data_IF_917624515505
#
_entry.id   IF_917624515505
#
_cell.length_a   1.000
_cell.length_b   1.000
_cell.length_c   1.000
_cell.angle_alpha   90.00
_cell.angle_beta   90.00
_cell.angle_gamma   90.00
#
_symmetry.space_group_name_H-M   'P 1'
#
loop_
_entity.id
_entity.type
_entity.pdbx_description
1 polymer ?
#
# COMPACT_ATOMS: atom_id res chain seq x y z
N UNK A 1 12.30 -6.90 -1.82
CA UNK A 1 11.35 -7.37 -2.33
C UNK A 1 10.61 -7.45 -3.41
N UNK A 2 11.01 -8.71 -4.08
CA UNK A 2 10.36 -8.94 -5.62
C UNK A 2 9.27 -9.14 -5.77
N UNK A 3 8.32 -9.59 -4.14
CA UNK A 3 6.92 -9.72 -4.86
C UNK A 3 6.44 -8.14 -4.55
N UNK A 4 6.76 -7.83 -4.10
CA UNK A 4 6.27 -5.93 -4.25
C UNK A 4 6.54 -5.53 -5.56
N UNK A 5 7.33 -5.37 -6.13
CA UNK A 5 8.01 -5.51 -7.55
C UNK A 5 7.10 -6.13 -8.70
N UNK A 6 6.41 -7.14 -8.63
CA UNK A 6 5.41 -7.51 -9.53
C UNK A 6 4.40 -6.79 -9.36
N UNK A 7 3.85 -6.53 -8.03
CA UNK A 7 2.44 -6.00 -7.70
C UNK A 7 2.50 -4.95 -8.30
N UNK A 8 3.54 -4.12 -8.11
CA UNK A 8 3.76 -2.63 -8.45
C UNK A 8 3.86 -2.11 -10.02
N UNK A 9 4.61 -3.31 -10.73
CA UNK A 9 4.45 -2.92 -11.90
C UNK A 9 2.99 -3.32 -12.46
N UNK A 10 2.01 -4.06 -12.01
CA UNK A 10 0.49 -3.94 -12.69
C UNK A 10 0.31 -2.36 -12.59
N UNK A 11 0.27 -2.19 -11.45
CA UNK A 11 -0.57 -1.02 -10.67
C UNK A 11 0.26 -0.05 -11.34
N UNK A 12 1.42 -0.04 -12.13
CA UNK A 12 2.24 1.42 -12.89
C UNK A 12 2.00 1.57 -14.31
N UNK A 13 1.24 0.12 -14.70
CA UNK A 13 0.79 -0.17 -15.63
C UNK A 13 -0.40 0.80 -16.08
N UNK A 14 -1.63 0.64 -15.17
CA UNK A 14 -2.64 1.30 -14.56
C UNK A 14 -2.47 2.66 -14.83
N UNK A 15 -1.42 2.97 -13.82
CA UNK A 15 -1.48 4.86 -13.51
C UNK A 15 -0.97 5.64 -15.25
N UNK A 16 -0.09 4.68 -16.24
CA UNK A 16 0.32 5.06 -17.62
C UNK A 16 -0.66 5.11 -18.57
N UNK A 17 -2.03 3.81 -18.38
CA UNK A 17 -3.12 4.40 -19.34
C UNK A 17 -3.38 5.51 -18.47
N UNK A 18 -3.78 6.05 -17.32
CA UNK A 18 -4.39 6.85 -16.85
C UNK A 18 -3.84 7.86 -17.34
N UNK A 19 -2.32 7.94 -17.29
CA UNK A 19 -1.80 9.45 -17.81
C UNK A 19 -2.02 9.69 -19.02
N UNK A 20 -2.55 8.97 -20.17
CA UNK A 20 -2.48 8.86 -21.53
C UNK A 20 -3.93 9.30 -21.41
N UNK A 21 -5.05 9.01 -20.98
CA UNK A 21 -6.02 9.32 -21.02
C UNK A 21 -6.15 10.25 -20.25
N UNK A 22 -5.68 10.65 -19.20
CA UNK A 22 -5.83 12.16 -18.41
C UNK A 22 -4.87 13.26 -19.04
N UNK A 23 -3.98 13.20 -19.79
CA UNK A 23 -3.34 13.86 -20.45
C UNK A 23 -2.64 14.97 -19.61
N UNK A 24 -2.61 16.54 -19.34
CA UNK A 24 -1.97 16.59 -18.41
C UNK A 24 -2.87 17.21 -17.60
N UNK A 25 -3.40 16.60 -16.94
CA UNK A 25 -4.47 17.32 -15.86
C UNK A 25 -3.58 16.66 -14.27
N UNK A 26 -2.94 17.65 -13.68
CA UNK A 26 -2.07 17.05 -13.06
C UNK A 26 -3.25 16.79 -11.20
N UNK A 27 -4.25 17.13 -11.26
CA UNK A 27 -5.14 16.93 -10.26
C UNK A 27 -5.80 15.13 -10.41
N UNK A 28 -6.20 14.96 -11.50
CA UNK A 28 -6.34 13.59 -11.95
C UNK A 28 -5.45 12.41 -11.98
N UNK A 29 -3.49 12.99 -12.12
CA UNK A 29 -2.58 12.34 -12.05
C UNK A 29 -2.02 12.33 -10.84
N UNK A 30 -2.41 12.93 -9.90
CA UNK A 30 -2.11 12.87 -7.99
C UNK A 30 -3.13 11.83 -7.98
N UNK A 31 -4.31 12.02 -7.95
CA UNK A 31 -5.45 10.69 -7.45
C UNK A 31 -4.53 9.53 -7.77
N UNK A 32 -4.40 9.38 -8.96
CA UNK A 32 -3.95 8.00 -9.90
C UNK A 32 -3.00 7.45 -8.86
N UNK A 33 -1.75 8.71 -8.37
CA UNK A 33 -0.64 8.25 -7.54
C UNK A 33 -1.07 7.99 -5.99
N UNK A 34 -2.07 8.60 -5.81
CA UNK A 34 -2.62 7.89 -4.31
C UNK A 34 -3.32 6.71 -4.32
N UNK A 35 -4.04 6.49 -5.90
CA UNK A 35 -4.42 5.04 -5.73
C UNK A 35 -3.62 3.81 -5.56
N UNK A 36 -2.65 4.30 -6.75
CA UNK A 36 -1.23 3.29 -6.31
C UNK A 36 -0.39 3.15 -4.86
N UNK A 37 -0.09 3.89 -4.71
CA UNK A 37 -0.11 3.98 -2.65
C UNK A 37 -0.46 3.31 -1.53
N UNK A 38 -2.06 3.41 -2.30
CA UNK A 38 -2.79 2.92 -0.83
C UNK A 38 -3.13 1.69 -1.48
N UNK A 39 -3.10 1.13 -3.15
CA UNK A 39 -3.09 -0.35 -3.46
C UNK A 39 -1.58 -1.03 -3.03
N UNK A 40 -0.55 -0.54 -2.67
CA UNK A 40 0.92 -0.72 -2.25
C UNK A 40 0.44 -1.29 -0.87
N UNK A 41 0.24 0.03 0.00
CA UNK A 41 -0.07 -0.23 1.12
C UNK A 41 -0.65 -1.50 1.71
N UNK A 42 -2.03 -1.54 1.23
CA UNK A 42 -2.74 -2.64 1.36
C UNK A 42 -2.19 -4.07 0.81
N UNK A 43 -1.42 -4.13 0.05
CA UNK A 43 -0.56 -5.08 -0.33
C UNK A 43 0.69 -5.80 0.94
N UNK A 44 0.87 -4.66 1.04
CA UNK A 44 2.10 -4.77 1.96
C UNK A 44 1.60 -5.56 3.08
N UNK A 45 0.39 -4.93 3.57
CA UNK A 45 -0.34 -5.59 4.74
C UNK A 45 -0.30 -7.46 4.24
N UNK A 46 -1.09 -7.34 3.91
CA UNK A 46 -1.16 -8.70 3.13
C UNK A 46 -0.32 -9.44 3.05
N UNK A 47 0.97 -8.99 2.25
CA UNK A 47 2.28 -9.77 2.35
C UNK A 47 2.63 -10.41 3.86
N UNK A 48 3.35 -8.90 4.49
CA UNK A 48 3.80 -9.02 5.88
C UNK A 48 2.39 -10.54 7.08
N UNK A 49 1.11 -10.19 6.72
CA UNK A 49 0.49 -10.94 7.75
C UNK A 49 0.55 -12.13 7.35
N UNK A 50 0.49 -12.71 5.63
CA UNK A 50 0.73 -13.80 5.61
C UNK A 50 2.18 -14.70 5.65
N UNK A 51 3.03 -13.78 5.28
CA UNK A 51 4.56 -14.12 5.89
C UNK A 51 4.74 -14.17 7.21
N UNK A 52 3.82 -14.30 7.76
CA UNK A 52 3.98 -14.53 9.45
C UNK A 52 3.02 -15.76 9.41
N UNK A 53 2.57 -15.95 8.56
CA UNK A 53 1.96 -17.33 8.95
C UNK A 53 0.23 -16.85 9.35
N UNK A 54 -0.48 -16.25 9.97
CA UNK A 54 -1.61 -15.30 10.25
C UNK A 54 -2.50 -15.39 9.54
N UNK A 55 -3.96 -15.71 10.03
CA UNK A 55 -5.21 -15.07 9.23
C UNK A 55 -5.30 -13.62 9.73
N UNK A 56 -6.55 -12.87 9.07
CA UNK A 56 -6.91 -12.04 9.51
C UNK A 56 -7.41 -11.53 10.90
N UNK A 57 -7.97 -12.65 11.13
CA UNK A 57 -8.54 -13.19 12.62
C UNK A 57 -7.39 -12.62 13.83
N UNK A 58 -6.44 -13.20 13.79
CA UNK A 58 -5.29 -13.58 14.29
C UNK A 58 -4.88 -12.64 14.73
N UNK A 59 -4.46 -11.90 12.92
CA UNK A 59 -4.07 -10.16 13.45
C UNK A 59 -4.58 -9.47 13.85
N UNK A 60 -5.65 -9.37 13.79
CA UNK A 60 -7.00 -8.24 14.24
C UNK A 60 -6.45 -8.41 15.49
N UNK A 61 -6.89 -9.67 16.44
CA UNK A 61 -6.55 -9.98 17.86
C UNK A 61 -5.04 -9.47 18.01
N UNK A 62 -4.00 -9.64 17.78
CA UNK A 62 -2.47 -9.41 18.18
C UNK A 62 -2.74 -7.72 18.02
N UNK A 63 -3.26 -7.00 16.88
CA UNK A 63 -3.03 -5.53 17.09
C UNK A 63 -4.67 -4.60 17.68
N UNK A 64 -5.30 -5.70 18.21
CA UNK A 64 -6.39 -5.11 18.81
C UNK A 64 -7.52 -4.51 18.58
N UNK A 65 -7.76 -5.58 16.78
CA UNK A 65 -8.73 -4.59 16.20
C UNK A 65 -9.86 -5.69 15.80
N UNK A 66 -10.46 -5.54 14.76
CA UNK A 66 -11.44 -6.72 14.33
C UNK A 66 -10.88 -7.01 12.90
N UNK A 67 -11.31 -8.48 12.63
CA UNK A 67 -10.98 -9.26 11.29
C UNK A 67 -11.14 -8.10 10.37
N UNK A 68 -12.90 -7.60 10.36
CA UNK A 68 -13.22 -6.84 9.34
C UNK A 68 -12.19 -5.31 8.98
N UNK A 69 -11.86 -5.04 9.95
CA UNK A 69 -10.92 -3.87 10.05
C UNK A 69 -10.10 -4.37 9.20
N UNK A 70 -9.10 -5.56 9.58
CA UNK A 70 -8.11 -6.21 8.70
C UNK A 70 -8.23 -6.39 7.51
N UNK A 71 -9.68 -6.92 7.13
CA UNK A 71 -9.81 -7.32 5.70
C UNK A 71 -9.90 -5.66 5.01
N UNK A 72 -10.39 -4.57 5.18
CA UNK A 72 -10.37 -3.10 4.89
C UNK A 72 -9.38 -2.97 4.69
N UNK A 73 -8.30 -2.94 5.74
CA UNK A 73 -6.75 -2.75 5.81
C UNK A 73 -6.24 -3.04 4.58
N UNK A 74 -6.91 -4.49 3.79
CA UNK A 74 -6.10 -5.26 2.45
C UNK A 74 -6.66 -4.57 1.52
N UNK A 75 -7.69 -4.07 1.25
CA UNK A 75 -8.67 -4.06 0.16
C UNK A 75 -7.90 -3.19 -0.75
N UNK A 76 -7.49 -3.24 -1.99
CA UNK A 76 -6.65 -2.18 -2.81
C UNK A 76 -7.09 -0.97 -2.31
N UNK A 77 -8.95 -0.98 -2.50
CA UNK A 77 -9.44 0.38 -2.75
C UNK A 77 -9.61 1.43 -1.88
N UNK A 78 -9.25 0.42 -0.35
CA UNK A 78 -9.30 1.45 1.01
C UNK A 78 -7.90 2.72 1.00
N UNK A 79 -8.52 3.17 1.40
CA UNK A 79 -7.90 4.99 1.18
C UNK A 79 -7.09 5.78 2.95
N UNK A 80 -7.92 4.74 4.03
CA UNK A 80 -7.60 4.97 5.42
C UNK A 80 -6.71 4.36 6.10
N UNK A 81 -5.60 3.94 5.70
CA UNK A 81 -4.47 3.50 5.90
C UNK A 81 -3.99 4.92 6.93
N UNK A 82 -3.43 4.42 8.62
CA UNK A 82 -2.28 5.61 9.01
C UNK A 82 -1.42 5.04 9.49
N UNK A 83 -0.54 5.76 9.92
CA UNK A 83 0.71 5.17 10.08
C UNK A 83 0.76 4.61 11.76
N UNK A 84 -0.18 5.37 12.47
CA UNK A 84 -0.27 4.46 13.82
C UNK A 84 -0.80 3.17 13.58
N UNK A 85 -2.48 2.66 12.87
CA UNK A 85 -2.21 1.60 12.22
C UNK A 85 -1.10 0.79 11.97
N UNK A 86 -0.48 1.02 11.07
CA UNK A 86 0.68 0.36 10.17
C UNK A 86 1.62 0.06 11.69
N UNK A 87 1.83 1.03 12.18
CA UNK A 87 2.87 0.75 13.59
C UNK A 87 2.71 -0.26 13.97
N UNK A 88 1.45 -0.60 14.76
CA UNK A 88 0.83 -1.64 15.41
C UNK A 88 0.91 -2.74 14.33
N UNK A 89 0.59 -3.04 13.52
CA UNK A 89 0.89 -3.99 12.34
C UNK A 89 2.01 -4.13 12.80
N UNK A 90 3.01 -3.65 11.98
CA UNK A 90 4.39 -4.12 12.17
C UNK A 90 4.83 -5.07 13.74
N UNK A 91 4.41 -3.75 14.67
CA UNK A 91 4.86 -4.50 15.77
C UNK A 91 4.19 -5.57 16.22
N UNK A 92 3.13 -6.00 15.91
CA UNK A 92 2.67 -7.76 16.12
C UNK A 92 2.59 -8.41 15.42
N UNK A 93 3.64 -8.18 14.33
CA UNK A 93 4.51 -9.34 13.66
C UNK A 93 5.77 -8.92 13.97
N UNK A 94 6.76 -8.32 14.96
CA UNK A 94 7.90 -8.22 15.36
C UNK A 94 8.72 -7.37 13.90
N UNK A 95 8.34 -7.01 13.75
CA UNK A 95 8.84 -5.51 12.77
C UNK A 95 8.96 -4.51 12.84
N UNK A 96 9.17 -3.24 12.17
CA UNK A 96 9.50 -2.15 12.49
C UNK A 96 9.13 -1.61 11.04
N UNK A 97 7.80 -0.26 10.92
CA UNK A 97 7.40 -0.07 10.30
C UNK A 97 8.83 1.15 9.55
N UNK A 98 8.78 1.41 7.92
CA UNK A 98 9.59 2.09 7.58
C UNK A 98 9.10 3.30 6.44
N UNK A 99 9.02 4.13 6.89
CA UNK A 99 8.26 4.86 5.69
C UNK A 99 9.94 5.88 4.74
N UNK A 100 9.99 5.70 3.59
CA UNK A 100 11.07 6.73 2.85
C UNK A 100 10.07 7.42 1.51
N UNK A 101 10.81 8.34 1.25
CA UNK A 101 11.02 9.15 -0.11
C UNK A 101 11.31 8.83 -1.09
N UNK A 102 11.55 8.15 -2.00
CA UNK A 102 11.99 7.56 -3.48
C UNK A 102 12.31 8.44 -4.42
N UNK A 103 13.26 8.27 -5.27
CA UNK A 103 13.32 9.16 -6.39
C UNK A 103 12.18 8.68 -7.63
N UNK A 104 11.37 9.60 -8.02
CA UNK A 104 11.04 9.14 -9.42
C UNK A 104 11.26 8.79 -10.57
N UNK A 105 12.69 8.95 -10.56
CA UNK A 105 13.55 8.39 -11.79
C UNK A 105 13.36 9.49 -12.72
N UNK A 106 12.90 10.44 -13.08
CA UNK A 106 12.44 10.90 -13.64
C UNK A 106 13.11 12.45 -13.49
N UNK A 107 13.75 12.92 -13.62
CA UNK A 107 14.33 14.01 -13.51
C UNK A 107 13.64 14.83 -13.39
N UNK A 108 13.46 15.00 -13.36
CA UNK A 108 12.61 16.19 -13.51
C UNK A 108 13.46 17.24 -12.61
N UNK A 109 13.47 17.16 -12.28
CA UNK A 109 13.74 17.69 -11.07
C UNK A 109 14.32 18.64 -11.73
N UNK A 110 14.58 18.16 -12.03
CA UNK A 110 15.70 18.75 -12.25
C UNK A 110 15.47 20.47 -12.33
#
# INVERSE_FOLDING_TARGET
MPKIEQKTQKTTDAVKILDRMIGEDSHLRQLANEAVVNAEVAQLIHDVRSNAKLTQKQLAELVGTTQSVIARLEDADYEGHSLSMLQRIAAAVNKRLEVRFVSQGRKAMA
#
